data_IF_908416076458
#
_entry.id   IF_908416076458
#
_cell.length_a   1.000
_cell.length_b   1.000
_cell.length_c   1.000
_cell.angle_alpha   90.00
_cell.angle_beta   90.00
_cell.angle_gamma   90.00
#
_symmetry.space_group_name_H-M   'P 1'
#
loop_
_entity.id
_entity.type
_entity.pdbx_description
1 polymer ?
#
# COMPACT_ATOMS: atom_id res chain seq x y z
N UNK A 1 10.71 -16.28 -18.52
CA UNK A 1 10.23 -16.05 -16.74
C UNK A 1 9.99 -14.25 -16.17
N UNK A 2 10.96 -13.46 -16.84
CA UNK A 2 10.68 -12.14 -16.19
C UNK A 2 9.25 -11.23 -16.55
N UNK A 3 8.58 -11.49 -17.66
CA UNK A 3 7.35 -11.19 -17.90
C UNK A 3 6.16 -12.08 -16.95
N UNK A 4 6.20 -13.47 -16.57
CA UNK A 4 5.20 -14.21 -15.87
C UNK A 4 5.43 -13.72 -14.50
N UNK A 5 6.71 -13.19 -14.09
CA UNK A 5 6.81 -12.55 -12.63
C UNK A 5 6.40 -11.12 -12.80
N UNK A 6 6.23 -10.19 -13.45
CA UNK A 6 5.73 -8.95 -13.90
C UNK A 6 4.20 -9.02 -13.73
N UNK A 7 3.55 -10.24 -14.64
CA UNK A 7 2.25 -10.36 -14.05
C UNK A 7 1.56 -10.61 -12.96
N UNK A 8 2.18 -11.37 -12.09
CA UNK A 8 1.74 -11.57 -10.95
C UNK A 8 1.74 -11.05 -10.14
N UNK A 9 3.34 -10.01 -10.04
CA UNK A 9 3.43 -8.64 -9.28
C UNK A 9 2.11 -7.12 -9.79
N UNK A 10 2.02 -7.23 -10.91
CA UNK A 10 0.75 -6.81 -11.10
C UNK A 10 -0.40 -6.56 -10.27
N UNK A 11 -1.03 -8.12 -10.91
CA UNK A 11 -2.02 -8.26 -10.10
C UNK A 11 -1.98 -8.42 -8.26
N UNK A 12 -1.10 -8.97 -8.04
CA UNK A 12 -1.14 -8.68 -6.59
C UNK A 12 -0.49 -7.38 -5.54
N UNK A 13 -0.21 -6.57 -6.22
CA UNK A 13 -0.36 -4.91 -6.23
C UNK A 13 -1.52 -4.86 -6.38
N UNK A 14 -1.94 -4.83 -7.75
CA UNK A 14 -4.01 -4.49 -7.87
C UNK A 14 -4.58 -5.26 -6.35
N UNK A 15 -4.23 -6.56 -6.15
CA UNK A 15 -5.60 -6.91 -5.19
C UNK A 15 -5.05 -6.03 -3.92
N UNK A 16 -3.65 -5.97 -3.72
CA UNK A 16 -3.38 -5.50 -2.21
C UNK A 16 -4.10 -3.83 -2.10
N UNK A 17 -3.95 -2.91 -3.40
CA UNK A 17 -4.54 -1.73 -3.89
C UNK A 17 -6.25 -1.54 -2.92
N UNK A 18 -7.02 -2.74 -3.65
CA UNK A 18 -8.29 -2.85 -3.15
C UNK A 18 -8.55 -3.37 -1.62
N UNK A 19 -7.67 -3.99 -1.41
CA UNK A 19 -7.98 -4.71 -0.15
C UNK A 19 -7.59 -3.53 1.09
N UNK A 20 -6.73 -2.62 0.78
CA UNK A 20 -6.23 -1.40 1.40
C UNK A 20 -7.12 -0.50 1.94
N UNK A 21 -7.90 -0.11 0.21
CA UNK A 21 -9.45 0.28 0.45
C UNK A 21 -10.43 0.30 0.75
N UNK A 22 -10.55 -1.16 0.96
CA UNK A 22 -11.68 -1.87 1.60
C UNK A 22 -11.06 -1.69 3.31
N UNK A 23 -9.94 -1.73 3.44
CA UNK A 23 -9.80 -1.72 5.38
C UNK A 23 -10.33 -0.03 5.49
N UNK A 24 -9.68 0.80 4.44
CA UNK A 24 -10.09 2.38 4.47
C UNK A 24 -11.75 2.66 4.98
N UNK A 25 -12.32 2.08 4.09
CA UNK A 25 -14.11 2.37 3.86
C UNK A 25 -14.70 1.35 4.87
N UNK A 26 -14.05 0.23 4.97
CA UNK A 26 -14.82 -0.71 5.93
C UNK A 26 -14.86 -0.04 7.77
N UNK A 27 -16.12 -0.29 8.14
CA UNK A 27 -17.03 0.29 9.41
C UNK A 27 -16.53 -1.33 10.76
N UNK A 28 -15.59 -2.07 10.15
CA UNK A 28 -15.44 -3.74 10.84
C UNK A 28 -14.28 -3.12 11.84
N UNK A 29 -13.94 -1.90 12.29
CA UNK A 29 -12.84 -1.44 13.19
C UNK A 29 -13.39 -1.30 14.53
N UNK A 30 -12.86 -1.87 15.75
CA UNK A 30 -13.03 -1.61 16.93
C UNK A 30 -13.76 -0.25 17.39
N UNK A 31 -13.38 1.13 16.65
CA UNK A 31 -13.87 2.15 17.11
C UNK A 31 -15.20 2.25 15.91
N UNK A 32 -15.49 1.50 14.87
CA UNK A 32 -16.49 2.00 13.52
C UNK A 32 -15.57 2.38 12.57
N UNK A 33 -16.17 3.15 12.16
CA UNK A 33 -15.41 3.30 10.97
C UNK A 33 -14.24 4.93 10.82
N UNK A 34 -13.15 4.45 10.24
CA UNK A 34 -12.01 5.21 10.48
C UNK A 34 -11.86 6.81 10.17
N UNK A 35 -13.03 7.16 9.50
CA UNK A 35 -13.13 8.17 9.04
C UNK A 35 -14.19 8.84 9.92
N UNK A 36 -15.02 8.37 10.83
CA UNK A 36 -16.15 9.01 11.37
C UNK A 36 -16.36 8.91 12.81
N UNK A 37 -16.54 7.64 13.33
CA UNK A 37 -16.84 7.17 14.23
C UNK A 37 -15.17 6.83 15.23
N UNK A 38 -13.75 6.70 14.51
CA UNK A 38 -12.81 6.99 15.53
C UNK A 38 -12.36 8.48 15.35
N UNK A 39 -12.66 9.03 15.02
CA UNK A 39 -12.08 10.22 15.07
C UNK A 39 -13.56 11.11 16.22
N UNK A 40 -14.39 10.80 16.68
CA UNK A 40 -14.99 11.31 17.89
C UNK A 40 -14.42 10.85 19.04
N UNK A 41 -14.01 9.51 19.01
CA UNK A 41 -13.42 9.34 20.45
C UNK A 41 -12.11 9.34 20.91
N UNK A 42 -11.47 9.29 21.53
CA UNK A 42 -10.05 9.07 22.05
C UNK A 42 -8.78 8.76 20.98
N UNK A 43 -9.21 7.65 20.27
CA UNK A 43 -8.68 7.19 19.00
C UNK A 43 -8.19 7.85 18.34
N UNK A 44 -8.87 9.63 18.04
CA UNK A 44 -8.66 10.65 17.10
C UNK A 44 -7.28 10.51 16.42
N UNK A 45 -6.20 10.58 16.81
CA UNK A 45 -4.45 10.93 16.47
C UNK A 45 -4.15 9.80 15.65
N UNK A 46 -4.09 8.33 16.84
CA UNK A 46 -4.12 7.05 16.54
C UNK A 46 -4.69 6.63 15.23
N UNK A 47 -6.19 7.11 15.22
CA UNK A 47 -7.00 6.86 13.82
C UNK A 47 -6.55 7.44 12.44
N UNK A 48 -6.27 8.89 12.66
CA UNK A 48 -5.48 10.20 11.64
C UNK A 48 -4.28 9.54 11.25
N UNK A 49 -3.31 8.94 11.54
CA UNK A 49 -1.77 8.20 11.28
C UNK A 49 -2.35 6.82 10.91
N UNK A 50 -3.07 6.12 11.37
CA UNK A 50 -3.44 4.82 10.32
C UNK A 50 -3.59 5.16 9.41
N UNK A 51 -5.08 6.01 9.06
CA UNK A 51 -5.37 6.32 7.97
C UNK A 51 -4.51 6.95 7.05
N UNK A 52 -3.26 7.45 7.52
CA UNK A 52 -2.17 7.95 6.56
C UNK A 52 -1.36 7.23 6.04
N UNK A 53 -1.11 6.10 6.94
CA UNK A 53 0.18 4.57 6.82
C UNK A 53 -0.67 4.25 5.73
N UNK A 54 -1.73 4.21 5.83
CA UNK A 54 -2.45 3.00 4.61
C UNK A 54 -2.54 3.97 3.25
N UNK A 55 -2.89 5.22 3.30
CA UNK A 55 -2.82 6.18 2.50
C UNK A 55 -1.77 6.36 1.75
N UNK A 56 -0.28 6.20 2.40
CA UNK A 56 1.10 6.06 1.76
C UNK A 56 1.27 5.24 1.85
N UNK A 57 0.94 3.87 1.86
CA UNK A 57 0.98 2.87 1.14
C UNK A 57 0.30 2.71 -0.20
N UNK A 58 -0.76 3.18 -0.40
CA UNK A 58 -1.57 2.85 -1.37
C UNK A 58 -1.05 3.38 -2.59
N UNK A 59 -0.62 5.03 -2.14
CA UNK A 59 0.49 5.43 -2.99
C UNK A 59 1.26 5.03 -3.93
N UNK A 60 2.67 4.57 -2.89
CA UNK A 60 3.49 3.72 -3.10
C UNK A 60 3.17 2.39 -4.23
N UNK A 61 2.26 1.51 -3.88
CA UNK A 61 1.38 0.77 -4.72
C UNK A 61 1.31 0.72 -6.19
N UNK A 62 0.73 2.34 -6.30
CA UNK A 62 -0.10 2.73 -7.24
C UNK A 62 1.21 3.13 -8.20
N UNK A 63 2.20 3.44 -7.40
CA UNK A 63 3.81 3.99 -8.14
C UNK A 63 4.41 3.10 -8.77
N UNK A 64 4.28 2.03 -8.16
CA UNK A 64 5.02 0.18 -8.54
C UNK A 64 3.84 0.09 -9.74
N UNK A 65 2.62 -0.09 -10.01
CA UNK A 65 2.25 -0.54 -10.76
C UNK A 65 1.99 0.98 -12.39
N UNK A 66 2.20 1.27 -11.43
CA UNK A 66 3.28 2.58 -13.52
C UNK A 66 3.94 2.02 -13.77
N UNK A 67 4.96 1.76 -12.51
CA UNK A 67 6.32 1.73 -13.11
C UNK A 67 6.30 0.14 -13.94
N UNK A 68 5.36 -0.76 -13.46
CA UNK A 68 4.99 -2.18 -14.14
C UNK A 68 4.28 -1.89 -15.39
N UNK A 69 3.61 -1.16 -15.78
CA UNK A 69 3.12 -0.75 -17.10
C UNK A 69 4.16 0.39 -17.80
N UNK A 70 5.14 1.06 -17.57
CA UNK A 70 5.92 1.59 -18.18
C UNK A 70 7.00 0.32 -18.60
N UNK A 71 7.19 -0.24 -17.72
CA UNK A 71 8.33 -1.32 -18.03
C UNK A 71 7.76 -2.82 -18.94
N UNK A 72 6.64 -2.25 -19.43
CA UNK A 72 6.04 -3.30 -20.71
C UNK A 72 5.59 -2.71 -21.99
N UNK A 73 5.91 -1.46 -21.78
CA UNK A 73 6.07 -0.57 -22.74
C UNK A 73 7.58 -0.51 -23.72
N UNK A 74 8.60 -0.01 -22.19
CA UNK A 74 10.10 -0.59 -22.97
C UNK A 74 11.35 -1.44 -22.05
N UNK A 75 11.34 -2.32 -22.68
CA UNK A 75 12.03 -3.80 -22.03
C UNK A 75 13.78 -2.50 -21.83
N UNK A 76 13.97 -1.37 -22.22
CA UNK A 76 15.29 -1.01 -22.27
C UNK A 76 15.57 -0.19 -20.79
N UNK A 77 14.16 0.29 -20.19
CA UNK A 77 13.83 0.57 -18.51
C UNK A 77 13.98 -0.62 -17.91
N UNK A 78 13.42 -1.81 -18.43
CA UNK A 78 13.30 -2.86 -17.54
C UNK A 78 14.74 -3.28 -17.45
N UNK A 79 15.56 -3.23 -17.97
CA UNK A 79 16.87 -3.74 -17.77
C UNK A 79 17.88 -3.21 -17.15
N UNK A 80 17.26 -1.80 -16.48
CA UNK A 80 18.26 -0.67 -15.69
C UNK A 80 18.68 -1.36 -14.59
N UNK A 81 19.56 -1.66 -14.42
CA UNK A 81 19.89 -1.78 -12.50
C UNK A 81 18.91 -1.11 -11.33
N UNK A 82 19.03 -0.33 -11.51
CA UNK A 82 18.38 1.24 -10.86
C UNK A 82 16.95 1.32 -11.03
N UNK A 83 16.12 0.83 -11.96
CA UNK A 83 14.60 0.39 -11.96
C UNK A 83 14.68 -0.74 -11.17
N UNK A 84 15.36 -1.82 -10.87
CA UNK A 84 15.06 -2.78 -9.66
C UNK A 84 15.37 -2.54 -8.41
N UNK A 85 16.45 -1.93 -8.42
CA UNK A 85 16.74 -1.36 -6.97
C UNK A 85 15.51 -0.32 -6.68
N UNK A 86 15.06 0.84 -7.30
CA UNK A 86 13.70 1.73 -6.96
C UNK A 86 12.26 1.05 -6.70
N UNK A 87 12.62 -0.15 -7.54
CA UNK A 87 11.08 -0.28 -7.17
C UNK A 87 11.00 -1.73 -6.25
N UNK A 88 12.50 -2.45 -5.48
CA UNK A 88 12.22 -2.80 -3.93
C UNK A 88 11.90 -2.24 -3.17
N UNK A 89 12.67 -0.66 -3.48
CA UNK A 89 12.45 0.57 -1.97
C UNK A 89 11.51 0.57 -1.78
N UNK A 90 10.07 1.05 -3.19
CA UNK A 90 9.19 1.57 -2.84
C UNK A 90 7.92 0.37 -2.48
N UNK A 91 8.43 -0.81 -2.64
CA UNK A 91 7.43 -1.66 -2.61
C UNK A 91 7.90 -2.35 -1.08
N UNK A 92 8.65 -2.21 -0.79
CA UNK A 92 9.06 -2.66 1.01
C UNK A 92 8.66 -1.23 1.92
N UNK A 93 9.14 0.38 1.49
CA UNK A 93 8.64 1.26 2.33
C UNK A 93 6.78 1.14 2.48
N UNK A 94 6.16 0.57 1.12
CA UNK A 94 4.81 0.85 1.26
C UNK A 94 4.59 -0.34 1.62
N UNK A 95 5.04 -1.40 1.62
CA UNK A 95 4.64 -2.70 2.32
C UNK A 95 4.52 -2.52 4.37
N UNK A 96 5.85 -1.92 4.40
CA UNK A 96 6.09 -1.36 6.04
C UNK A 96 5.18 -0.43 6.63
N UNK A 97 4.35 0.88 5.81
CA UNK A 97 3.69 1.75 5.62
C UNK A 97 2.12 0.78 5.92
N UNK A 98 1.97 0.19 5.38
CA UNK A 98 0.50 -0.69 5.22
C UNK A 98 0.84 -1.46 6.92
N UNK A 99 1.72 -2.15 7.13
CA UNK A 99 1.70 -3.27 8.29
C UNK A 99 2.13 -2.35 9.59
N UNK A 100 2.57 -0.90 9.37
CA UNK A 100 3.14 -0.44 11.15
C UNK A 100 1.41 0.06 11.26
N UNK A 101 0.32 0.67 9.82
CA UNK A 101 -0.75 1.23 9.97
C UNK A 101 -1.68 0.07 10.54
N UNK A 102 -1.77 -1.17 10.32
CA UNK A 102 -2.52 -2.20 10.44
C UNK A 102 -1.88 -2.61 12.38
N UNK A 103 -0.95 -2.82 12.56
CA UNK A 103 -0.38 -2.87 13.61
C UNK A 103 -0.27 -1.73 14.79
N UNK A 104 -0.43 -0.52 14.56
CA UNK A 104 -0.73 0.32 15.30
C UNK A 104 -2.39 0.39 15.99
N UNK A 105 -2.92 0.01 14.97
CA UNK A 105 -4.57 0.11 15.39
C UNK A 105 -4.94 -0.96 15.88
N UNK A 106 -4.08 -2.39 15.80
CA UNK A 106 -4.16 -3.50 17.04
C UNK A 106 -3.39 -3.31 18.35
N UNK A 107 -3.25 -1.84 18.27
CA UNK A 107 -2.85 -1.74 19.74
C UNK A 107 -1.44 -2.38 19.98
N UNK A 108 -0.63 -2.32 19.53
CA UNK A 108 0.31 -3.19 19.71
C UNK A 108 1.83 -2.60 19.37
N UNK A 109 1.35 -0.98 19.25
CA UNK A 109 3.00 -0.12 19.27
C UNK A 109 2.05 1.44 19.35
#
# INVERSE_FOLDING_TARGET
MIIEMRRLSVGLSCLAVGLSIAALITSSWDCGNLFSSCQRTSYKDTAAAVAGLIILGIVCLLIIIILDSVAFCSEVFASRAAYTTIRFIILYLGSAALLIGVLRLLGLY
#
